data_IF_416135757099
#
_entry.id   IF_416135757099
#
_cell.length_a   1.000
_cell.length_b   1.000
_cell.length_c   1.000
_cell.angle_alpha   90.00
_cell.angle_beta   90.00
_cell.angle_gamma   90.00
#
_symmetry.space_group_name_H-M   'P 1'
#
loop_
_entity.id
_entity.type
_entity.pdbx_description
1 polymer ?
#
# COMPACT_ATOMS: atom_id res chain seq x y z
N UNK A 1 -0.89 -8.81 -0.47
CA UNK A 1 -0.45 -9.59 0.17
C UNK A 1 -0.78 -9.85 1.56
N UNK A 2 -0.24 -10.98 2.10
CA UNK A 2 -0.42 -10.91 3.99
C UNK A 2 0.70 -11.22 4.32
N UNK A 3 0.52 -10.65 5.02
CA UNK A 3 2.00 -11.08 6.12
C UNK A 3 1.89 -10.84 7.68
N UNK A 4 3.01 -11.24 8.10
CA UNK A 4 2.90 -11.14 9.72
C UNK A 4 2.63 -10.35 10.44
N UNK A 5 2.76 -8.39 9.57
CA UNK A 5 3.09 -7.36 10.34
C UNK A 5 1.51 -7.21 10.14
N UNK A 6 0.55 -7.50 9.51
CA UNK A 6 -0.78 -7.53 10.02
C UNK A 6 -1.56 -8.04 10.99
N UNK A 7 -0.90 -9.41 11.14
CA UNK A 7 -1.14 -9.94 12.39
C UNK A 7 -0.77 -9.10 13.81
N UNK A 8 0.26 -8.25 13.89
CA UNK A 8 0.83 -7.41 14.94
C UNK A 8 -0.10 -5.98 14.84
N UNK A 9 -0.10 -5.50 13.50
CA UNK A 9 -1.37 -4.37 13.70
C UNK A 9 -2.97 -5.24 14.20
N UNK A 10 -3.17 -5.97 13.88
CA UNK A 10 -4.44 -6.12 14.30
C UNK A 10 -4.47 -6.45 15.50
N UNK A 11 -3.43 -7.36 16.59
CA UNK A 11 -3.44 -7.26 17.64
C UNK A 11 -3.67 -6.34 18.56
N UNK A 12 -3.52 -5.17 17.94
CA UNK A 12 -3.65 -3.84 18.84
C UNK A 12 -2.53 -3.74 20.11
N UNK A 13 -1.65 -4.41 20.23
CA UNK A 13 -0.25 -4.46 21.39
C UNK A 13 0.84 -3.93 21.16
N UNK A 14 1.30 -3.34 19.69
CA UNK A 14 2.63 -2.99 19.18
C UNK A 14 2.44 -1.53 19.09
N UNK A 15 3.47 -0.96 20.12
CA UNK A 15 3.45 0.22 20.30
C UNK A 15 3.59 1.55 19.51
N UNK A 16 3.27 2.30 18.66
CA UNK A 16 3.60 3.12 17.85
C UNK A 16 2.05 2.84 16.74
N UNK A 17 1.37 2.21 16.34
CA UNK A 17 0.83 1.83 15.65
C UNK A 17 -0.67 2.36 15.82
N UNK A 18 -1.60 2.25 14.46
CA UNK A 18 -2.78 3.30 14.56
C UNK A 18 -3.78 2.20 15.96
N UNK A 19 -4.57 3.18 16.19
CA UNK A 19 -5.73 2.40 17.19
C UNK A 19 -7.03 2.02 16.13
N UNK A 20 -7.75 1.02 16.17
CA UNK A 20 -8.85 1.13 15.57
C UNK A 20 -9.83 2.14 15.85
N UNK A 21 -10.59 2.34 15.04
CA UNK A 21 -10.96 2.18 13.26
C UNK A 21 -9.53 1.94 12.51
N UNK A 22 -8.94 0.99 11.71
CA UNK A 22 -8.25 1.49 10.17
C UNK A 22 -8.18 0.39 9.61
N UNK A 23 -8.10 0.48 8.11
CA UNK A 23 -8.17 -0.70 7.22
C UNK A 23 -6.57 -1.32 7.36
N UNK A 24 -6.82 -2.49 7.81
CA UNK A 24 -5.19 -3.64 8.04
C UNK A 24 -4.59 -3.61 6.17
N UNK A 25 -3.62 -3.73 6.11
CA UNK A 25 -2.85 -4.71 4.97
C UNK A 25 -0.98 -3.52 4.42
N UNK A 26 -0.56 -4.30 4.96
CA UNK A 26 0.70 -3.31 4.40
C UNK A 26 1.39 -3.48 2.96
N UNK A 27 1.00 -4.68 2.67
CA UNK A 27 1.45 -5.32 0.93
C UNK A 27 0.93 -5.03 -0.09
N UNK A 28 0.89 -4.41 -1.45
CA UNK A 28 -0.16 -4.06 -1.74
C UNK A 28 0.85 -4.52 -3.34
N UNK A 29 0.22 -4.93 -4.51
CA UNK A 29 0.41 -4.98 -5.79
C UNK A 29 -1.35 -4.63 -6.47
N UNK A 30 -0.75 -3.85 -7.55
CA UNK A 30 -2.24 -3.01 -8.03
C UNK A 30 -1.30 -2.13 -9.11
N UNK A 31 -2.84 -1.66 -9.93
CA UNK A 31 -2.87 -0.77 -10.92
C UNK A 31 -2.91 0.90 -10.72
N UNK A 32 -2.35 1.86 -11.00
CA UNK A 32 -1.93 3.44 -10.48
C UNK A 32 -3.49 3.65 -11.24
N UNK A 33 -4.49 3.60 -10.29
CA UNK A 33 -6.42 4.20 -11.09
C UNK A 33 -5.59 5.98 -11.40
N UNK A 34 -5.37 6.86 -10.57
CA UNK A 34 -5.30 8.29 -10.56
C UNK A 34 -3.68 8.27 -10.12
N UNK A 35 -3.54 9.80 -10.25
CA UNK A 35 -2.08 10.76 -9.62
C UNK A 35 -2.53 12.04 -9.13
N UNK A 36 -1.90 12.33 -8.13
CA UNK A 36 -2.31 13.28 -7.86
C UNK A 36 -1.28 14.25 -8.83
N UNK A 37 -1.50 16.11 -8.39
CA UNK A 37 -0.94 17.15 -9.20
C UNK A 37 0.44 17.09 -9.64
N UNK A 38 1.28 16.90 -8.46
CA UNK A 38 2.67 16.73 -8.74
C UNK A 38 3.32 14.97 -9.05
N UNK A 39 2.66 13.99 -9.05
CA UNK A 39 3.22 13.00 -9.16
C UNK A 39 3.73 12.73 -10.89
N UNK A 40 4.85 12.46 -10.90
CA UNK A 40 5.57 12.61 -12.24
C UNK A 40 6.51 10.94 -12.11
N UNK A 41 7.10 10.18 -11.45
CA UNK A 41 7.33 8.71 -11.50
C UNK A 41 6.64 7.47 -11.48
N UNK A 42 5.06 7.81 -11.52
CA UNK A 42 4.45 6.81 -12.37
C UNK A 42 3.25 7.15 -12.84
N UNK A 43 2.69 6.43 -14.07
CA UNK A 43 1.91 6.78 -15.05
C UNK A 43 0.28 6.40 -14.63
N UNK A 44 -0.75 6.25 -14.55
CA UNK A 44 -1.90 5.53 -14.64
C UNK A 44 -2.21 4.65 -15.42
N UNK A 45 -2.81 3.16 -15.12
CA UNK A 45 -2.28 2.42 -15.79
C UNK A 45 -1.54 1.48 -15.48
N UNK A 46 -0.32 2.11 -14.60
CA UNK A 46 0.85 1.60 -14.81
C UNK A 46 0.93 0.23 -13.42
N UNK A 47 1.39 -0.75 -13.48
CA UNK A 47 1.28 -1.81 -12.38
C UNK A 47 2.73 -1.90 -11.34
N UNK A 48 1.73 -1.55 -9.86
CA UNK A 48 2.89 -0.92 -9.10
C UNK A 48 2.58 -1.92 -7.88
N UNK A 49 4.07 -1.92 -7.21
CA UNK A 49 3.56 -2.45 -6.01
C UNK A 49 4.34 -1.56 -4.80
N UNK A 50 3.94 -2.18 -3.54
CA UNK A 50 4.17 -1.07 -2.63
C UNK A 50 3.96 -1.62 -1.14
N UNK A 51 4.76 -0.90 -0.14
CA UNK A 51 4.76 -1.40 1.39
C UNK A 51 3.78 0.03 1.86
N UNK A 52 2.76 -0.08 2.66
CA UNK A 52 2.38 0.60 3.08
C UNK A 52 2.26 0.92 4.42
N UNK A 53 3.53 1.15 4.60
CA UNK A 53 3.64 1.49 6.40
C UNK A 53 3.16 3.47 6.83
N UNK A 54 3.05 3.80 5.97
CA UNK A 54 2.40 5.36 6.42
C UNK A 54 0.66 5.42 6.17
N UNK A 55 0.47 5.10 5.19
CA UNK A 55 -0.81 4.65 5.19
C UNK A 55 -1.74 3.70 5.81
N UNK A 56 -1.27 2.70 5.83
CA UNK A 56 -1.90 1.42 6.14
C UNK A 56 -3.09 1.22 4.47
N UNK A 57 -3.60 0.66 4.64
CA UNK A 57 -5.19 0.24 4.25
C UNK A 57 -4.82 -0.56 2.60
N UNK A 58 -3.93 -1.70 2.61
CA UNK A 58 -3.68 -2.63 1.40
C UNK A 58 -5.05 -3.60 1.58
N UNK A 59 -5.53 -3.61 2.77
CA UNK A 59 -7.08 -4.41 2.20
C UNK A 59 -8.29 -3.89 2.16
N UNK A 60 -8.13 -3.21 0.75
CA UNK A 60 -9.08 -2.51 0.46
C UNK A 60 -9.18 -2.36 -1.14
N UNK A 61 -10.01 -2.04 -1.86
CA UNK A 61 -10.04 -1.95 -3.56
C UNK A 61 -8.81 -0.98 -3.68
N UNK A 62 -9.05 0.33 -3.04
CA UNK A 62 -8.41 1.30 -3.71
C UNK A 62 -7.51 1.95 -2.33
N UNK A 63 -6.47 2.59 -2.60
CA UNK A 63 -5.41 3.41 -1.42
C UNK A 63 -4.68 4.67 -1.93
N UNK A 64 -4.41 5.55 -1.31
CA UNK A 64 -3.47 6.35 -1.66
C UNK A 64 -2.68 6.29 -0.81
N UNK A 65 -1.76 6.46 -1.63
CA UNK A 65 0.07 6.18 -1.55
C UNK A 65 0.91 7.38 -1.47
N UNK A 66 1.53 7.73 -1.18
CA UNK A 66 2.89 8.42 -1.66
C UNK A 66 3.43 7.85 -2.51
N UNK A 67 4.26 8.11 -4.14
CA UNK A 67 4.90 8.08 -5.07
C UNK A 67 6.49 7.33 -4.87
N UNK A 68 6.86 8.02 -3.39
CA UNK A 68 8.00 7.16 -3.13
C UNK A 68 7.99 5.92 -2.37
N UNK A 69 6.35 5.54 -2.08
CA UNK A 69 6.10 4.18 -1.08
C UNK A 69 5.97 3.14 -2.41
N UNK A 70 5.98 3.21 -3.54
CA UNK A 70 5.51 2.16 -4.72
C UNK A 70 6.35 2.35 -5.49
N UNK A 71 6.86 0.70 -6.31
CA UNK A 71 7.79 0.92 -7.41
C UNK A 71 7.14 -0.03 -8.34
N UNK A 72 7.45 0.13 -9.68
CA UNK A 72 6.81 -0.57 -11.06
C UNK A 72 7.28 -1.98 -10.82
N UNK A 73 6.36 -2.46 -10.77
CA UNK A 73 5.97 -3.97 -11.42
C UNK A 73 7.11 -4.44 -12.36
N UNK A 74 7.94 -5.34 -12.26
CA UNK A 74 8.89 -6.05 -13.40
C UNK A 74 7.54 -6.70 -14.67
N UNK A 75 8.34 -6.38 -16.10
CA UNK A 75 7.54 -7.47 -16.65
C UNK A 75 7.18 -8.63 -16.33
N UNK A 76 6.34 -9.50 -17.06
CA UNK A 76 6.34 -11.08 -17.02
C UNK A 76 6.46 -11.40 -15.43
N UNK A 77 6.58 -11.00 -14.13
CA UNK A 77 5.94 -11.02 -13.33
C UNK A 77 4.14 -11.61 -13.11
N UNK A 78 3.72 -12.28 -12.37
CA UNK A 78 2.55 -12.66 -12.21
C UNK A 78 1.90 -12.63 -10.78
#
# INVERSE_FOLDING_TARGET
GVSAYDLMLRSGRFPGFPKPPFTPGVDIVGVVDRLGDDVTSVTEGQMVAGLMFSANGGYAELVCVPEGEIVPVPAGVD
#
